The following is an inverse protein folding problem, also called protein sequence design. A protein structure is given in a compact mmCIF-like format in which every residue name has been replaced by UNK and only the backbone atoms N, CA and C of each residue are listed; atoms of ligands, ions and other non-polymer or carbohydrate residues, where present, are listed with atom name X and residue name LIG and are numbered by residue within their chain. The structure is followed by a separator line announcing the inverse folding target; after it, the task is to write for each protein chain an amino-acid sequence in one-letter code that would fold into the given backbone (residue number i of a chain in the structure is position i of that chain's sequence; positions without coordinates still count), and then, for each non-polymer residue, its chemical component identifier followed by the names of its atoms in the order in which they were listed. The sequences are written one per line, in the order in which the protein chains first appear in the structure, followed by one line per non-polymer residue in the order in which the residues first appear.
data_IF_063387818415
#
_entry.id   IF_063387818415
#
_cell.length_a   1.000
_cell.length_b   1.000
_cell.length_c   1.000
_cell.angle_alpha   90.00
_cell.angle_beta   90.00
_cell.angle_gamma   90.00
#
_symmetry.space_group_name_H-M   'P 1'
#
loop_
_entity.id
_entity.type
_entity.pdbx_description
1 polymer ?
#
# COMPACT_ATOMS: atom_id res chain seq x y z
N UNK A 1 -17.89 5.46 -28.92
CA UNK A 1 -17.66 6.16 -27.47
C UNK A 1 -18.68 6.29 -26.62
N UNK A 2 -18.48 5.50 -25.16
CA UNK A 2 -19.40 6.28 -24.17
C UNK A 2 -18.99 6.69 -23.17
N UNK A 3 -19.43 8.17 -22.63
CA UNK A 3 -19.42 8.26 -21.47
C UNK A 3 -20.26 7.98 -20.50
N UNK A 4 -19.99 7.27 -19.13
CA UNK A 4 -20.57 7.21 -18.27
C UNK A 4 -19.70 7.41 -16.88
N UNK A 5 -20.59 8.06 -15.94
CA UNK A 5 -20.14 8.33 -14.55
C UNK A 5 -20.51 6.96 -13.63
N UNK A 6 -19.67 6.56 -13.07
CA UNK A 6 -19.75 5.46 -12.07
C UNK A 6 -20.05 5.81 -10.43
N UNK A 7 -20.91 5.27 -9.89
CA UNK A 7 -21.51 5.49 -8.55
C UNK A 7 -20.19 5.36 -7.78
N UNK A 8 -19.48 6.04 -7.01
CA UNK A 8 -18.86 6.02 -5.79
C UNK A 8 -19.07 5.09 -5.01
N UNK A 9 -18.01 4.07 -5.09
CA UNK A 9 -17.80 3.02 -4.28
C UNK A 9 -17.94 2.51 -2.75
N UNK A 10 -19.16 1.96 -2.04
CA UNK A 10 -18.94 1.70 -0.85
C UNK A 10 -18.01 1.26 -0.21
N UNK A 11 -17.88 1.51 0.99
CA UNK A 11 -16.91 0.64 1.89
C UNK A 11 -17.27 0.34 3.13
N UNK A 12 -16.94 -1.04 3.49
CA UNK A 12 -17.83 -1.42 4.58
C UNK A 12 -17.43 -1.43 5.75
N UNK A 13 -17.60 -1.22 6.96
CA UNK A 13 -17.27 -1.04 8.15
C UNK A 13 -18.33 -2.02 9.79
N UNK A 14 -17.72 -1.53 10.71
CA UNK A 14 -18.40 -2.08 11.92
C UNK A 14 -19.89 -2.44 11.86
N UNK A 15 -20.66 -0.87 11.76
CA UNK A 15 -21.66 -0.72 12.12
C UNK A 15 -22.51 -0.70 10.42
N UNK A 16 -21.82 -0.50 9.60
CA UNK A 16 -22.37 0.32 8.60
C UNK A 16 -21.24 0.44 7.61
N UNK A 17 -21.77 1.60 6.18
CA UNK A 17 -21.25 1.57 5.09
C UNK A 17 -21.06 3.03 4.79
N UNK A 18 -19.85 3.45 4.39
CA UNK A 18 -19.76 4.86 3.94
C UNK A 18 -18.61 4.97 2.30
N UNK A 19 -18.58 6.25 2.17
CA UNK A 19 -17.76 6.09 1.02
C UNK A 19 -16.24 6.53 1.46
N UNK A 20 -16.12 7.46 2.70
CA UNK A 20 -15.24 8.16 2.81
C UNK A 20 -14.43 6.70 3.87
N UNK A 21 -13.10 6.40 4.22
CA UNK A 21 -12.72 6.12 5.26
C UNK A 21 -12.31 6.49 6.68
N UNK A 22 -12.48 7.80 6.43
CA UNK A 22 -12.33 8.56 7.66
C UNK A 22 -13.48 8.48 8.60
N UNK A 23 -14.62 8.83 7.69
CA UNK A 23 -15.53 9.46 8.21
C UNK A 23 -16.15 7.85 8.95
N UNK A 24 -16.36 6.93 8.21
CA UNK A 24 -16.74 5.56 8.29
C UNK A 24 -16.17 5.12 9.80
N UNK A 25 -14.35 5.15 9.81
CA UNK A 25 -13.78 4.72 10.96
C UNK A 25 -14.68 5.42 11.91
N UNK A 26 -14.58 7.04 12.24
CA UNK A 26 -14.99 7.56 13.23
C UNK A 26 -16.74 7.56 13.45
N UNK A 27 -17.47 7.13 12.13
CA UNK A 27 -19.13 7.00 12.63
C UNK A 27 -19.66 5.71 13.03
N UNK A 28 -18.72 4.77 12.33
CA UNK A 28 -18.76 3.40 12.10
C UNK A 28 -17.82 2.64 12.71
N UNK A 29 -16.93 2.46 13.28
CA UNK A 29 -15.98 2.00 14.23
C UNK A 29 -15.35 1.47 12.80
N UNK A 30 -14.08 0.81 12.93
CA UNK A 30 -13.58 -0.18 12.10
C UNK A 30 -14.06 -1.92 12.03
N UNK A 31 -13.98 -2.47 10.83
CA UNK A 31 -14.53 -3.63 10.15
C UNK A 31 -14.75 -4.74 11.36
N UNK A 32 -13.21 -5.00 11.92
CA UNK A 32 -13.44 -6.33 12.60
C UNK A 32 -13.72 -5.64 13.94
N UNK A 33 -14.39 -4.80 14.28
CA UNK A 33 -15.24 -4.75 15.28
C UNK A 33 -16.42 -5.87 15.79
N UNK A 34 -16.52 -6.67 13.94
CA UNK A 34 -17.60 -7.71 14.38
C UNK A 34 -16.78 -9.01 15.14
N UNK A 35 -15.84 -8.69 14.89
CA UNK A 35 -14.85 -10.02 15.41
C UNK A 35 -14.96 -9.80 17.03
N UNK A 36 -15.39 -11.31 17.47
CA UNK A 36 -15.27 -11.43 19.23
C UNK A 36 -13.53 -11.28 19.72
N UNK A 37 -12.89 -11.96 19.29
CA UNK A 37 -11.45 -12.36 19.76
C UNK A 37 -11.06 -11.17 19.00
N UNK A 38 -11.14 -10.29 18.41
CA UNK A 38 -10.10 -8.85 18.47
C UNK A 38 -9.77 -8.33 19.44
N UNK A 39 -8.38 -8.24 18.75
CA UNK A 39 -6.94 -7.16 19.60
C UNK A 39 -7.59 -5.51 20.20
N UNK A 40 -8.09 -5.00 21.53
CA UNK A 40 -7.71 -4.07 21.62
C UNK A 40 -6.72 -3.56 21.73
N UNK A 41 -5.68 -4.01 22.03
CA UNK A 41 -4.65 -3.10 22.48
C UNK A 41 -3.48 -3.67 21.70
N UNK A 42 -2.80 -2.31 20.94
CA UNK A 42 -1.70 -2.27 20.35
C UNK A 42 0.13 -2.03 21.19
N UNK A 43 0.50 -2.89 21.00
CA UNK A 43 1.46 -2.79 21.79
C UNK A 43 2.91 -2.20 20.91
N UNK A 44 3.56 -0.90 20.74
CA UNK A 44 4.41 -0.36 19.98
C UNK A 44 5.73 -0.25 20.77
N UNK A 45 6.64 -0.99 20.00
CA UNK A 45 8.09 -0.67 20.11
C UNK A 45 8.54 0.38 19.60
N UNK A 46 9.48 1.12 20.10
CA UNK A 46 10.43 2.65 19.45
C UNK A 46 11.59 2.00 19.59
N UNK A 47 12.37 2.59 18.34
CA UNK A 47 13.60 2.42 17.91
C UNK A 47 14.12 4.05 17.46
N UNK A 48 14.89 4.69 18.08
CA UNK A 48 15.25 6.26 17.62
C UNK A 48 16.02 6.47 19.04
N UNK A 49 16.84 7.90 18.23
CA UNK A 49 17.93 8.28 19.61
C UNK A 49 16.61 9.33 20.22
N UNK A 50 17.36 9.76 21.69
CA UNK A 50 16.64 10.02 22.84
C UNK A 50 15.62 11.53 22.11
N UNK A 51 15.52 12.44 21.49
CA UNK A 51 15.35 13.08 20.98
C UNK A 51 13.94 12.83 19.98
N UNK A 52 14.39 11.80 19.42
CA UNK A 52 13.13 11.36 18.57
C UNK A 52 12.11 10.03 19.06
N UNK A 53 13.01 10.24 20.29
CA UNK A 53 11.99 9.00 20.83
C UNK A 53 10.76 10.17 21.75
N UNK A 54 10.90 11.03 22.36
CA UNK A 54 10.65 12.32 23.07
C UNK A 54 9.26 12.62 21.95
N UNK A 55 9.95 13.09 20.91
CA UNK A 55 8.95 13.76 19.29
C UNK A 55 7.68 12.54 19.81
N UNK A 56 8.03 11.09 19.41
CA UNK A 56 7.48 10.23 19.22
C UNK A 56 5.86 9.80 19.82
N UNK A 57 6.30 10.53 21.44
CA UNK A 57 5.82 9.81 23.01
C UNK A 57 4.41 11.23 23.00
N UNK A 58 4.99 12.26 22.89
CA UNK A 58 4.32 12.99 22.04
C UNK A 58 3.34 13.65 21.17
N UNK A 59 3.34 12.96 19.77
CA UNK A 59 2.52 12.40 18.76
C UNK A 59 1.80 11.18 19.21
N UNK A 60 2.05 10.32 19.72
CA UNK A 60 1.58 9.52 19.90
C UNK A 60 0.58 10.09 21.36
N UNK A 61 0.50 11.10 22.43
CA UNK A 61 -0.53 11.97 23.11
C UNK A 61 -1.39 12.26 22.54
N UNK A 62 -0.92 13.01 21.12
CA UNK A 62 -1.98 13.70 20.55
C UNK A 62 -2.51 13.13 19.74
N UNK A 63 -2.43 12.07 19.29
CA UNK A 63 -2.95 10.62 18.29
C UNK A 63 -4.32 10.00 19.21
N UNK A 64 -3.83 10.05 20.65
CA UNK A 64 -4.54 9.49 21.48
C UNK A 64 -5.88 10.61 21.77
N UNK A 65 -5.23 12.16 21.77
CA UNK A 65 -5.94 12.82 22.73
C UNK A 65 -6.93 13.32 20.86
N UNK A 66 -6.53 13.06 19.92
CA UNK A 66 -7.22 13.49 18.47
C UNK A 66 -6.62 15.04 18.10
N UNK A 67 -6.59 15.01 16.92
CA UNK A 67 -5.91 16.00 16.17
C UNK A 67 -7.02 17.19 15.62
N UNK A 68 -6.87 18.37 15.73
CA UNK A 68 -7.90 19.43 15.54
C UNK A 68 -7.87 19.76 13.87
N UNK A 69 -8.87 20.21 12.88
CA UNK A 69 -8.78 20.11 11.57
C UNK A 69 -8.08 21.37 11.23
N UNK A 70 -7.48 21.47 9.62
CA UNK A 70 -7.20 22.88 9.55
C UNK A 70 -8.16 23.40 9.38
N UNK A 71 -8.07 24.93 10.07
CA UNK A 71 -9.30 26.10 10.61
C UNK A 71 -9.16 26.61 9.51
N UNK A 72 -8.29 26.36 8.49
CA UNK A 72 -7.56 27.97 7.82
C UNK A 72 -8.71 27.48 6.33
N UNK A 73 -8.58 26.04 6.21
CA UNK A 73 -9.76 25.45 4.98
C UNK A 73 -11.26 25.47 5.34
N UNK A 74 -12.29 25.89 4.54
CA UNK A 74 -13.60 25.36 4.37
C UNK A 74 -14.08 23.90 4.21
N UNK A 75 -12.79 23.14 3.16
CA UNK A 75 -13.20 22.58 2.44
C UNK A 75 -13.14 20.89 4.15
N UNK A 76 -14.57 21.01 4.72
CA UNK A 76 -14.61 20.59 5.84
C UNK A 76 -14.42 18.60 5.73
N UNK A 77 -14.59 18.19 4.87
CA UNK A 77 -14.57 16.85 4.12
C UNK A 77 -12.94 16.38 4.15
N UNK A 78 -12.27 17.13 2.99
CA UNK A 78 -11.00 16.72 2.99
C UNK A 78 -10.04 16.97 4.09
N UNK A 79 -9.89 18.42 4.61
CA UNK A 79 -9.20 18.75 5.59
C UNK A 79 -10.03 17.90 7.09
N UNK A 80 -10.42 17.08 7.14
CA UNK A 80 -11.34 16.26 8.56
C UNK A 80 -10.33 16.20 9.53
N UNK A 81 -10.85 16.54 10.97
CA UNK A 81 -9.97 16.51 12.06
C UNK A 81 -9.70 14.96 12.40
N UNK A 82 -8.84 14.35 13.63
CA UNK A 82 -8.53 13.53 13.43
C UNK A 82 -9.60 13.15 15.19
N UNK A 83 -10.31 12.35 15.56
CA UNK A 83 -11.31 12.36 16.17
C UNK A 83 -10.30 11.66 18.15
N UNK A 84 -8.61 10.86 17.30
CA UNK A 84 -8.47 10.55 17.89
C UNK A 84 -8.13 8.93 17.96
N UNK A 85 -7.81 8.32 18.86
CA UNK A 85 -7.22 6.98 19.18
C UNK A 85 -7.63 6.19 20.38
N UNK A 86 -8.51 5.58 21.21
CA UNK A 86 -8.52 4.64 21.88
C UNK A 86 -9.26 3.45 21.88
N UNK A 87 -9.77 2.75 23.40
CA UNK A 87 -10.76 2.02 23.32
C UNK A 87 -12.19 1.71 22.56
N UNK A 88 -12.57 3.27 23.24
CA UNK A 88 -14.50 4.07 22.33
C UNK A 88 -14.36 4.60 21.75
N UNK A 89 -13.19 5.06 21.33
CA UNK A 89 -13.26 6.14 20.11
C UNK A 89 -12.47 5.74 18.89
N UNK A 90 -12.59 6.34 17.68
CA UNK A 90 -12.21 6.10 16.55
C UNK A 90 -11.53 3.78 15.81
N UNK A 91 -10.62 3.85 16.08
CA UNK A 91 -9.97 2.46 15.79
C UNK A 91 -10.24 1.68 17.14
N UNK A 92 -10.79 1.69 18.20
CA UNK A 92 -11.12 1.02 19.19
C UNK A 92 -10.06 -0.21 19.97
N UNK A 93 -9.42 0.71 20.08
CA UNK A 93 -8.00 0.23 20.25
C UNK A 93 -6.85 0.79 21.17
N UNK A 94 -6.12 0.40 22.12
CA UNK A 94 -5.45 1.19 22.87
C UNK A 94 -4.19 1.00 22.92
N UNK A 95 -3.35 2.32 22.12
CA UNK A 95 -2.01 1.94 21.94
C UNK A 95 -1.31 2.26 23.13
N UNK A 96 -0.44 0.92 23.40
CA UNK A 96 0.77 0.90 24.60
C UNK A 96 1.99 0.61 24.09
N UNK A 97 2.73 2.26 24.51
CA UNK A 97 3.96 2.72 24.51
C UNK A 97 4.63 2.13 25.90
N UNK A 98 6.35 2.03 26.03
CA UNK A 98 6.35 1.95 27.54
C UNK A 98 7.96 1.58 27.45
N UNK A 99 9.02 2.54 27.99
CA UNK A 99 10.22 2.64 28.45
C UNK A 99 10.57 1.06 27.81
N UNK A 100 10.18 -0.30 28.89
CA UNK A 100 10.85 -1.29 28.38
C UNK A 100 10.68 -1.97 27.18
N UNK A 101 9.88 -1.05 25.96
CA UNK A 101 9.53 -1.39 24.55
C UNK A 101 10.10 -0.12 23.87
N UNK A 102 11.18 0.38 24.67
CA UNK A 102 11.70 1.40 23.91
C UNK A 102 13.69 1.14 23.50
N UNK A 103 14.06 1.42 22.84
CA UNK A 103 15.77 0.84 22.28
C UNK A 103 16.39 2.39 22.13
N UNK A 104 17.11 3.07 22.70
CA UNK A 104 17.49 4.33 22.39
C UNK A 104 18.43 4.04 21.31
N UNK A 105 18.74 4.70 20.43
CA UNK A 105 20.39 4.86 19.24
C UNK A 105 21.35 5.85 20.26
N UNK A 106 22.73 5.43 20.53
CA UNK A 106 23.85 5.88 21.02
C UNK A 106 23.89 7.12 20.00
N UNK A 107 24.20 8.62 20.63
CA UNK A 107 25.26 9.65 19.71
C UNK A 107 26.35 9.09 19.13
N UNK A 108 27.14 8.45 19.50
CA UNK A 108 28.40 8.14 18.99
C UNK A 108 28.23 7.44 18.24
N UNK A 109 27.51 6.37 17.81
CA UNK A 109 27.06 5.69 16.86
C UNK A 109 26.47 6.14 15.86
N UNK A 110 25.18 7.15 16.33
CA UNK A 110 24.87 7.93 14.74
C UNK A 110 25.87 8.78 13.83
N UNK A 111 26.63 9.24 14.57
CA UNK A 111 27.83 10.11 14.66
C UNK A 111 28.78 9.50 13.66
N UNK A 112 29.33 8.18 14.21
CA UNK A 112 30.10 7.93 13.44
C UNK A 112 29.60 6.81 12.06
N UNK A 113 28.20 6.76 11.81
CA UNK A 113 27.62 6.09 10.92
C UNK A 113 27.86 7.79 9.18
N UNK A 114 27.56 8.55 10.22
CA UNK A 114 27.51 10.06 9.21
C UNK A 114 28.81 10.41 8.71
N UNK A 115 30.21 10.24 9.60
CA UNK A 115 31.16 10.10 9.12
C UNK A 115 32.01 9.40 8.37
N UNK A 116 31.18 8.07 7.78
CA UNK A 116 31.20 7.43 6.20
C UNK A 116 31.06 8.22 5.96
N UNK A 117 32.64 8.04 4.29
CA UNK A 117 32.72 8.59 3.16
C UNK A 117 31.60 8.21 1.85
N UNK A 118 31.43 6.97 2.20
CA UNK A 118 30.44 6.38 0.68
C UNK A 118 28.97 6.49 1.20
N UNK A 119 27.68 6.68 1.06
CA UNK A 119 26.57 7.07 1.11
C UNK A 119 26.01 5.43 0.96
N UNK A 120 26.62 4.43 0.20
CA UNK A 120 26.63 3.12 0.53
C UNK A 120 27.02 2.42 2.22
N UNK A 121 27.90 2.88 2.60
CA UNK A 121 28.28 2.42 4.00
C UNK A 121 27.54 3.35 5.07
N UNK A 122 27.36 4.38 4.81
CA UNK A 122 26.34 5.20 5.37
C UNK A 122 24.98 4.29 5.84
N UNK A 123 24.52 3.95 4.55
CA UNK A 123 23.42 3.31 4.61
C UNK A 123 23.33 2.15 5.69
N UNK A 124 24.02 0.91 4.75
CA UNK A 124 24.07 -0.46 5.60
C UNK A 124 24.41 -0.15 7.23
N UNK A 125 25.84 0.97 7.45
CA UNK A 125 25.98 1.25 8.57
C UNK A 125 24.80 1.74 9.73
N UNK A 126 23.78 2.26 8.91
CA UNK A 126 22.62 2.96 9.74
C UNK A 126 21.45 1.79 9.44
N UNK A 127 21.53 1.06 8.77
CA UNK A 127 20.42 -0.43 8.98
C UNK A 127 20.82 -1.61 9.87
N UNK A 128 22.55 -1.49 10.07
CA UNK A 128 22.63 -2.14 10.79
C UNK A 128 22.12 -1.74 12.43
N UNK A 129 22.59 -0.36 12.95
CA UNK A 129 22.33 0.08 13.98
C UNK A 129 20.81 -0.08 14.30
N UNK A 130 19.80 0.07 13.65
CA UNK A 130 18.50 -0.09 13.68
C UNK A 130 17.86 -1.10 13.83
N UNK A 131 18.73 -2.16 12.87
CA UNK A 131 18.72 -3.70 12.78
C UNK A 131 19.00 -4.56 13.97
N UNK A 132 19.80 -4.15 14.60
CA UNK A 132 20.50 -4.78 15.95
C UNK A 132 19.17 -4.21 16.99
N UNK A 133 18.79 -2.90 17.04
CA UNK A 133 17.40 -2.85 18.57
C UNK A 133 16.56 -3.34 18.10
N UNK A 134 15.83 -3.63 16.56
CA UNK A 134 15.12 -4.31 15.96
C UNK A 134 14.68 -5.48 16.70
N UNK A 135 15.63 -5.80 16.63
CA UNK A 135 16.11 -7.84 16.40
C UNK A 135 15.51 -8.08 17.97
N UNK A 136 16.58 -7.19 19.13
CA UNK A 136 16.52 -7.11 19.89
C UNK A 136 15.01 -7.08 21.16
N UNK A 137 13.75 -6.05 20.25
CA UNK A 137 12.41 -6.04 20.87
C UNK A 137 11.90 -6.93 20.07
N UNK A 138 11.81 -7.46 18.82
CA UNK A 138 11.27 -8.74 18.48
C UNK A 138 11.26 -9.91 19.19
N UNK A 139 12.44 -10.44 19.55
CA UNK A 139 13.33 -11.83 19.89
C UNK A 139 12.70 -11.70 21.04
N UNK A 140 12.85 -10.45 22.22
CA UNK A 140 12.48 -10.58 23.89
C UNK A 140 11.60 -9.35 24.47
N UNK A 141 10.78 -9.14 23.55
CA UNK A 141 9.51 -8.07 24.09
C UNK A 141 8.19 -8.79 23.16
N UNK A 142 6.57 -8.49 23.97
CA UNK A 142 5.61 -8.78 23.59
C UNK A 142 5.46 -7.26 22.72
N UNK A 143 5.72 -6.86 21.27
CA UNK A 143 5.14 -6.01 20.84
C UNK A 143 4.65 -6.30 19.06
N UNK A 144 3.86 -5.44 19.04
CA UNK A 144 2.91 -5.68 17.83
C UNK A 144 3.84 -5.15 16.20
N UNK A 145 3.81 -3.76 16.48
CA UNK A 145 4.40 -3.41 15.11
C UNK A 145 6.05 -2.35 16.02
N UNK A 146 6.87 -2.07 15.61
CA UNK A 146 8.25 -1.86 15.94
C UNK A 146 8.17 -0.24 15.18
N UNK A 147 8.35 1.06 15.85
CA UNK A 147 8.25 2.38 15.20
C UNK A 147 9.93 2.64 15.00
N UNK A 148 10.25 3.13 14.25
CA UNK A 148 12.17 3.40 13.97
C UNK A 148 11.70 4.57 13.38
N UNK A 149 12.25 5.81 14.59
CA UNK A 149 12.63 7.02 14.53
C UNK A 149 13.72 7.62 13.68
N UNK A 150 13.54 7.96 12.63
CA UNK A 150 14.85 8.39 11.86
C UNK A 150 15.20 9.90 12.30
N UNK A 151 16.00 9.97 12.66
CA UNK A 151 17.24 11.33 12.77
C UNK A 151 17.00 12.17 12.10
N UNK A 152 16.60 13.62 11.84
CA UNK A 152 16.54 14.32 10.42
C UNK A 152 18.13 14.04 9.68
N UNK A 153 19.39 14.60 10.13
CA UNK A 153 20.94 14.48 9.83
C UNK A 153 20.96 12.75 9.32
N UNK A 154 20.88 12.06 10.18
CA UNK A 154 20.69 10.76 9.45
C UNK A 154 20.12 10.33 7.92
N UNK A 155 19.01 10.81 8.11
CA UNK A 155 17.68 11.05 6.54
C UNK A 155 18.20 11.68 5.82
N UNK A 156 18.97 13.07 6.38
CA UNK A 156 19.99 13.74 5.31
C UNK A 156 20.69 13.24 4.56
N UNK A 157 21.78 12.67 5.44
CA UNK A 157 22.93 12.03 4.83
C UNK A 157 22.95 10.54 3.97
N UNK A 158 21.82 9.85 4.37
CA UNK A 158 21.26 8.63 3.63
C UNK A 158 20.43 9.10 2.06
N UNK A 159 19.71 9.87 1.77
CA UNK A 159 18.98 10.47 0.98
C UNK A 159 20.22 11.85 -0.10
N UNK A 160 20.51 12.82 0.49
CA UNK A 160 21.10 13.43 -0.16
C UNK A 160 22.15 13.02 -0.95
N UNK A 161 22.37 13.45 -2.35
CA UNK A 161 23.56 12.65 -3.27
C UNK A 161 24.35 14.12 -3.23
N UNK A 162 25.78 13.73 -3.93
CA UNK A 162 26.56 14.40 -4.45
C UNK A 162 26.49 14.88 -5.71
N UNK A 163 26.97 15.87 -6.24
CA UNK A 163 27.01 16.42 -7.53
C UNK A 163 27.64 15.26 -8.16
N UNK A 164 27.24 15.12 -9.96
CA UNK A 164 27.95 14.00 -10.38
C UNK A 164 27.28 12.81 -10.59
N UNK A 165 26.15 12.21 -9.89
CA UNK A 165 26.08 10.65 -9.66
C UNK A 165 24.58 10.14 -10.34
N UNK A 166 24.65 9.13 -11.37
CA UNK A 166 23.85 9.15 -12.35
C UNK A 166 22.45 9.47 -12.25
N UNK A 167 21.34 9.96 -13.13
CA UNK A 167 20.19 9.89 -12.51
C UNK A 167 19.10 8.65 -12.43
N UNK A 168 19.31 7.49 -12.54
CA UNK A 168 18.34 6.02 -11.80
C UNK A 168 17.95 5.94 -11.28
N UNK A 169 16.42 6.23 -10.70
CA UNK A 169 15.64 5.68 -9.84
C UNK A 169 16.16 6.06 -8.41
N UNK A 170 15.38 7.34 -7.53
CA UNK A 170 14.48 7.35 -6.09
C UNK A 170 15.59 6.46 -4.78
N UNK A 171 16.59 7.19 -4.04
CA UNK A 171 17.81 6.81 -3.04
C UNK A 171 16.84 7.02 -1.72
N UNK A 172 16.41 7.57 -1.75
CA UNK A 172 15.81 7.77 -0.31
C UNK A 172 15.32 6.51 0.25
N UNK A 173 14.71 5.56 -0.54
CA UNK A 173 14.07 4.14 -0.82
C UNK A 173 15.03 3.37 -0.26
N UNK A 174 16.36 3.56 -0.56
CA UNK A 174 17.10 2.32 -0.09
C UNK A 174 17.06 2.04 2.04
N UNK A 175 16.99 2.82 2.41
CA UNK A 175 17.30 2.21 3.95
C UNK A 175 15.92 1.93 4.04
N UNK A 176 14.91 2.67 3.98
CA UNK A 176 14.01 1.73 4.46
C UNK A 176 13.17 0.27 4.13
N UNK A 177 13.79 0.11 2.62
CA UNK A 177 13.39 -0.90 1.97
C UNK A 177 14.91 -2.08 2.64
N UNK A 178 15.91 -1.96 2.12
CA UNK A 178 16.98 -2.63 3.33
C UNK A 178 16.33 -2.62 4.41
N UNK A 179 15.96 -1.95 5.30
CA UNK A 179 15.88 -2.36 7.09
C UNK A 179 14.52 -2.76 7.19
N UNK A 180 13.64 -2.87 6.32
CA UNK A 180 12.44 -3.89 5.63
C UNK A 180 12.50 -5.36 5.65
N UNK A 181 13.55 -5.55 4.75
CA UNK A 181 14.03 -6.90 3.72
C UNK A 181 14.65 -7.65 4.97
N UNK A 182 15.54 -6.84 5.78
CA UNK A 182 16.63 -7.37 6.65
C UNK A 182 15.67 -7.83 8.45
N UNK A 183 14.91 -7.05 8.41
CA UNK A 183 13.96 -7.54 9.30
C UNK A 183 12.74 -8.34 8.72
N UNK A 184 12.64 -8.87 7.87
CA UNK A 184 11.58 -9.74 7.66
C UNK A 184 10.90 -11.28 8.38
N UNK A 185 12.34 -11.12 8.48
CA UNK A 185 12.10 -12.74 9.02
C UNK A 185 12.28 -12.48 10.94
N UNK A 186 12.05 -11.76 11.68
CA UNK A 186 11.83 -11.36 12.36
C UNK A 186 10.23 -11.40 12.93
N UNK A 187 9.41 -11.12 11.99
CA UNK A 187 7.94 -11.32 12.05
C UNK A 187 7.44 -10.39 13.21
N UNK A 188 7.93 -9.46 12.81
CA UNK A 188 7.61 -7.95 13.37
C UNK A 188 7.52 -6.50 12.55
N UNK A 189 6.22 -6.16 11.86
CA UNK A 189 6.30 -5.44 11.18
C UNK A 189 7.29 -3.58 11.82
N UNK A 190 7.42 -3.20 10.64
CA UNK A 190 8.04 -1.73 10.82
C UNK A 190 6.99 -0.90 10.44
N UNK A 191 6.76 0.49 11.60
CA UNK A 191 6.56 1.57 10.96
C UNK A 191 8.00 2.53 10.73
N UNK A 192 8.19 3.09 10.17
CA UNK A 192 9.42 3.94 9.93
C UNK A 192 8.70 5.38 10.28
N UNK A 193 9.22 6.62 10.86
CA UNK A 193 8.78 7.73 11.32
C UNK A 193 9.96 9.23 11.10
N UNK A 194 9.63 9.90 10.29
CA UNK A 194 11.54 11.06 10.39
C UNK A 194 10.67 12.11 11.51
N UNK A 195 12.10 12.76 12.63
CA UNK A 195 11.59 13.37 13.01
C UNK A 195 10.70 14.72 12.76
N UNK A 196 10.91 15.19 11.82
CA UNK A 196 10.75 16.60 10.95
C UNK A 196 8.96 16.01 10.51
N UNK A 197 8.60 14.85 10.63
CA UNK A 197 7.51 14.80 10.27
C UNK A 197 6.26 14.92 11.25
N UNK A 198 6.83 14.68 12.70
CA UNK A 198 5.76 14.71 14.19
C UNK A 198 5.52 16.85 14.65
N UNK A 199 6.72 17.00 13.89
CA UNK A 199 6.83 18.54 14.28
C UNK A 199 5.62 19.28 13.38
N UNK A 200 4.82 19.44 14.54
CA UNK A 200 3.42 20.61 14.12
C UNK A 200 3.94 21.93 13.98
N UNK A 201 4.63 22.27 12.74
CA UNK A 201 4.70 23.77 12.51
C UNK A 201 3.53 24.37 11.95
N UNK A 202 3.33 25.77 11.74
CA UNK A 202 2.37 26.60 11.45
C UNK A 202 3.21 27.11 10.16
N UNK A 203 4.01 26.37 9.56
CA UNK A 203 4.54 27.22 8.26
C UNK A 203 5.18 26.00 7.20
N UNK A 204 4.49 24.72 7.41
CA UNK A 204 5.04 23.43 6.84
C UNK A 204 4.08 23.65 5.59
N UNK A 205 4.35 24.76 4.64
CA UNK A 205 4.04 24.56 3.15
C UNK A 205 3.90 23.45 2.24
N UNK A 206 5.08 22.70 2.56
CA UNK A 206 5.33 21.35 1.63
C UNK A 206 4.65 19.84 2.92
N UNK A 207 4.33 20.10 3.65
CA UNK A 207 3.65 18.81 4.29
C UNK A 207 1.84 18.72 4.76
N UNK A 208 1.48 17.75 4.98
CA UNK A 208 0.25 17.15 4.62
C UNK A 208 -0.15 17.72 6.39
N UNK A 209 -1.36 18.10 6.53
CA UNK A 209 -1.87 18.71 7.65
C UNK A 209 -1.71 17.58 8.65
N UNK A 210 -1.40 18.15 10.30
CA UNK A 210 -1.32 16.99 11.03
C UNK A 210 -2.79 15.88 10.98
N UNK A 211 -3.59 16.61 11.02
CA UNK A 211 -4.98 15.59 11.29
C UNK A 211 -4.23 14.44 10.18
N UNK A 212 -4.62 14.95 8.65
CA UNK A 212 -4.51 14.11 7.69
C UNK A 212 -3.13 12.97 8.15
N UNK A 213 -2.16 13.74 8.39
CA UNK A 213 -1.05 12.54 9.62
C UNK A 213 -1.38 11.90 10.44
N UNK A 214 -1.75 12.31 11.47
CA UNK A 214 -2.62 11.45 12.40
C UNK A 214 -3.17 10.39 11.81
N UNK A 215 -4.64 11.02 10.78
CA UNK A 215 -5.38 9.88 9.96
C UNK A 215 -4.87 8.11 9.79
N UNK A 216 -3.51 9.07 8.61
CA UNK A 216 -2.79 8.08 7.97
C UNK A 216 -1.34 7.16 8.90
N UNK A 217 -1.12 7.71 10.01
CA UNK A 217 -0.48 6.81 10.79
C UNK A 217 -0.98 6.13 11.75
N UNK A 218 -2.03 6.38 11.82
CA UNK A 218 -3.22 5.33 12.98
C UNK A 218 -3.91 4.44 11.76
N UNK A 219 -4.19 4.70 11.41
CA UNK A 219 -4.20 3.57 10.15
C UNK A 219 -3.17 2.71 9.70
N UNK A 220 -2.08 2.94 9.57
CA UNK A 220 -1.22 2.29 9.18
C UNK A 220 -0.57 1.13 10.71
N UNK A 221 -0.39 2.04 11.58
CA UNK A 221 -0.36 1.22 12.98
C UNK A 221 -1.45 0.14 13.13
N UNK A 222 -2.84 0.44 13.07
CA UNK A 222 -4.00 -0.34 13.32
C UNK A 222 -3.58 -1.42 12.32
N UNK A 223 -3.54 -1.33 11.23
CA UNK A 223 -3.42 -2.58 10.02
C UNK A 223 -2.36 -3.43 10.10
N UNK A 224 -0.80 -2.96 10.65
CA UNK A 224 0.49 -3.64 10.96
C UNK A 224 0.41 -4.16 12.00
N UNK A 225 -0.11 -3.68 13.38
CA UNK A 225 0.11 -4.58 14.68
C UNK A 225 -1.15 -5.54 15.07
N UNK A 226 -2.54 -4.73 14.26
CA UNK A 226 -3.62 -6.03 15.09
C UNK A 226 -3.59 -6.76 13.80
N UNK A 227 -2.77 -6.68 12.67
CA UNK A 227 -3.29 -7.93 11.52
C UNK A 227 -4.23 -8.25 10.67
N UNK A 228 -5.45 -6.94 11.25
CA UNK A 228 -6.64 -7.32 10.80
C UNK A 228 -6.88 -5.78 9.53
N UNK A 229 -8.31 -5.19 9.37
CA UNK A 229 -8.45 -4.32 8.22
C UNK A 229 -9.50 -3.31 8.90
N UNK A 230 -8.74 -2.23 8.87
CA UNK A 230 -10.05 -1.51 9.41
C UNK A 230 -11.81 -1.14 8.48
N UNK A 231 -11.10 -1.15 7.32
CA UNK A 231 -12.55 -1.56 6.71
C UNK A 231 -12.23 -2.23 5.20
N UNK A 232 -13.22 -2.84 4.35
CA UNK A 232 -13.04 -3.84 3.61
C UNK A 232 -14.15 -3.57 2.21
N UNK A 233 -14.37 -3.62 1.38
CA UNK A 233 -15.24 -3.11 0.24
C UNK A 233 -16.41 -3.67 0.49
N UNK A 234 -17.34 -3.35 0.18
CA UNK A 234 -18.99 -3.60 0.91
C UNK A 234 -19.19 -4.78 -0.94
N UNK A 235 -19.36 -6.13 0.11
CA UNK A 235 -19.42 -7.11 -0.51
C UNK A 235 -21.15 -7.33 -1.36
N UNK A 236 -21.27 -7.75 -2.98
CA UNK A 236 -22.03 -8.01 -3.80
C UNK A 236 -22.95 -9.40 -3.71
N UNK A 237 -23.62 -9.76 -2.75
CA UNK A 237 -24.14 -10.90 -2.78
C UNK A 237 -24.50 -11.44 -4.14
N UNK A 238 -24.96 -10.93 -5.04
CA UNK A 238 -25.39 -11.24 -6.51
C UNK A 238 -24.50 -11.40 -7.42
N UNK A 239 -23.25 -11.19 -7.00
CA UNK A 239 -21.78 -11.20 -7.76
C UNK A 239 -21.24 -12.90 -7.63
N UNK A 240 -21.01 -13.41 -8.19
CA UNK A 240 -19.89 -14.35 -7.51
C UNK A 240 -18.74 -14.42 -7.04
N UNK A 241 -18.56 -15.08 -5.92
CA UNK A 241 -16.87 -15.20 -5.15
C UNK A 241 -15.73 -14.46 -6.25
N UNK A 242 -15.39 -14.44 -6.15
CA UNK A 242 -14.12 -13.04 -6.42
C UNK A 242 -12.72 -13.25 -6.15
N UNK A 243 -11.68 -13.05 -6.50
CA UNK A 243 -10.31 -13.49 -6.60
C UNK A 243 -9.77 -12.29 -7.54
N UNK A 244 -9.08 -11.47 -6.45
CA UNK A 244 -8.24 -10.43 -7.46
C UNK A 244 -7.14 -10.80 -7.28
N UNK A 245 -6.05 -10.93 -8.62
CA UNK A 245 -4.58 -11.32 -8.48
C UNK A 245 -3.72 -9.94 -8.97
N UNK A 246 -3.30 -9.29 -8.15
CA UNK A 246 -2.08 -8.35 -8.95
C UNK A 246 -0.46 -8.98 -9.24
N UNK A 247 -0.38 -8.50 -10.43
CA UNK A 247 0.93 -8.90 -10.88
C UNK A 247 1.71 -7.74 -10.92
N UNK A 248 2.80 -8.04 -10.18
CA UNK A 248 4.03 -7.16 -10.52
C UNK A 248 5.47 -7.60 -11.03
N UNK A 249 6.32 -6.93 -11.62
CA UNK A 249 7.54 -7.07 -11.79
C UNK A 249 8.34 -6.03 -10.97
N UNK A 250 9.50 -7.08 -10.76
CA UNK A 250 10.74 -6.10 -10.00
C UNK A 250 12.25 -6.37 -10.62
N UNK A 251 12.88 -5.32 -10.70
CA UNK A 251 14.74 -5.69 -11.34
C UNK A 251 15.25 -6.44 -9.80
N UNK A 252 16.27 -7.13 -10.67
CA UNK A 252 17.18 -7.43 -9.32
C UNK A 252 18.16 -6.50 -9.18
N UNK A 253 18.97 -6.88 -7.75
CA UNK A 253 19.81 -5.01 -7.32
C UNK A 253 20.66 -5.34 -8.64
N UNK A 254 21.34 -6.48 -8.74
CA UNK A 254 22.83 -6.28 -9.81
C UNK A 254 22.51 -6.18 -11.28
N UNK A 255 21.65 -5.25 -11.72
CA UNK A 255 21.16 -4.14 -12.73
C UNK A 255 21.17 -5.09 -14.13
N UNK A 256 21.74 -6.35 -14.10
CA UNK A 256 21.94 -7.78 -14.93
C UNK A 256 20.57 -7.93 -15.87
N UNK A 257 19.35 -7.05 -15.62
CA UNK A 257 18.10 -7.92 -16.62
C UNK A 257 17.38 -8.52 -15.85
N UNK A 258 17.91 -9.33 -14.73
CA UNK A 258 16.64 -10.50 -14.23
C UNK A 258 15.44 -9.77 -13.30
N UNK A 259 14.59 -9.54 -14.55
CA UNK A 259 13.21 -9.37 -13.74
C UNK A 259 12.36 -10.28 -12.87
N UNK A 260 11.89 -9.97 -11.48
CA UNK A 260 10.81 -11.45 -11.45
C UNK A 260 9.85 -10.98 -10.75
N UNK A 261 8.77 -12.23 -11.62
CA UNK A 261 7.24 -11.60 -11.35
C UNK A 261 6.86 -11.71 -9.57
N UNK A 262 5.43 -10.82 -9.01
CA UNK A 262 4.97 -11.10 -8.18
C UNK A 262 3.87 -11.45 -8.20
N UNK A 263 3.36 -12.43 -7.83
CA UNK A 263 1.65 -12.88 -7.42
C UNK A 263 1.59 -12.01 -5.98
N UNK A 264 -0.06 -11.27 -6.36
CA UNK A 264 -0.60 -11.15 -5.02
C UNK A 264 -2.46 -11.11 -4.96
N UNK A 265 -2.38 -12.15 -3.72
CA UNK A 265 -3.76 -12.69 -4.25
C UNK A 265 -4.80 -11.50 -3.09
N UNK A 266 -5.83 -10.56 -3.79
CA UNK A 266 -6.40 -10.41 -2.21
C UNK A 266 -7.87 -10.99 -2.04
N UNK A 267 -8.43 -11.71 -1.13
CA UNK A 267 -9.62 -12.09 -0.83
C UNK A 267 -10.77 -10.69 -0.37
N UNK A 268 -12.05 -11.42 -0.28
CA UNK A 268 -12.77 -10.30 0.02
C UNK A 268 -12.99 -9.92 1.50
N UNK A 269 -11.92 -10.44 2.06
CA UNK A 269 -11.48 -9.62 3.71
C UNK A 269 -10.30 -8.96 3.51
N UNK A 270 -9.68 -9.12 3.02
CA UNK A 270 -8.20 -8.10 2.19
C UNK A 270 -7.22 -8.96 2.85
N UNK A 271 -7.05 -10.28 2.89
CA UNK A 271 -6.05 -11.22 3.12
C UNK A 271 -5.41 -10.98 2.01
N UNK A 272 -4.27 -10.69 1.50
CA UNK A 272 -3.26 -10.35 0.79
C UNK A 272 -2.12 -11.28 1.15
N UNK A 273 -2.24 -12.11 -0.27
CA UNK A 273 -0.86 -13.59 0.02
C UNK A 273 -0.03 -13.34 -1.34
N UNK A 274 0.63 -13.35 -0.53
CA UNK A 274 2.28 -12.82 -1.24
C UNK A 274 2.79 -13.81 -2.02
N UNK A 275 3.20 -14.00 -3.12
CA UNK A 275 4.22 -15.09 -4.21
C UNK A 275 5.18 -14.56 -4.66
N UNK A 276 6.48 -14.77 -4.49
CA UNK A 276 7.35 -14.52 -5.59
C UNK A 276 7.27 -15.41 -6.50
N UNK A 277 7.53 -14.65 -7.73
CA UNK A 277 7.74 -15.59 -8.89
C UNK A 277 9.20 -15.76 -9.33
N UNK A 278 9.45 -16.28 -10.58
CA UNK A 278 10.36 -16.66 -11.16
C UNK A 278 11.13 -15.41 -11.95
N UNK A 279 12.14 -15.56 -12.25
CA UNK A 279 13.24 -14.41 -13.00
C UNK A 279 12.39 -14.75 -14.66
N UNK A 280 12.66 -13.28 -14.95
CA UNK A 280 11.53 -12.82 -16.50
C UNK A 280 12.33 -12.13 -17.67
N UNK A 281 12.07 -12.39 -18.94
CA UNK A 281 12.34 -11.79 -19.50
C UNK A 281 11.97 -10.18 -19.81
N UNK A 282 12.62 -9.12 -20.49
CA UNK A 282 12.80 -7.98 -20.58
C UNK A 282 12.26 -8.10 -22.39
N UNK A 283 11.10 -7.73 -23.45
CA UNK A 283 11.29 -7.65 -24.68
C UNK A 283 11.77 -6.22 -24.71
N UNK A 284 13.01 -6.83 -26.16
CA UNK A 284 13.87 -6.08 -26.59
C UNK A 284 12.72 -4.85 -27.50
N UNK A 285 11.74 -4.49 -28.14
CA UNK A 285 11.24 -3.42 -28.63
C UNK A 285 10.85 -2.58 -27.84
N UNK A 286 10.03 -2.94 -26.63
CA UNK A 286 9.15 -1.87 -25.39
C UNK A 286 9.79 -1.99 -24.36
N UNK A 287 10.71 -2.68 -24.22
CA UNK A 287 11.92 -3.03 -22.59
C UNK A 287 10.81 -3.69 -21.65
N UNK A 288 9.74 -3.78 -21.68
CA UNK A 288 8.79 -4.15 -20.65
C UNK A 288 9.05 -5.56 -20.35
N UNK A 289 9.27 -6.07 -18.81
CA UNK A 289 8.95 -7.82 -18.79
C UNK A 289 7.79 -8.19 -18.79
N UNK A 290 7.77 -10.12 -19.57
CA UNK A 290 7.00 -10.69 -19.54
C UNK A 290 6.89 -12.33 -19.10
N UNK A 291 6.13 -12.55 -18.85
CA UNK A 291 6.15 -13.86 -18.76
C UNK A 291 5.78 -14.64 -19.49
N UNK A 292 7.07 -15.97 -19.78
CA UNK A 292 6.46 -17.49 -20.55
C UNK A 292 5.11 -17.68 -19.89
N UNK A 293 4.75 -18.78 -21.07
CA UNK A 293 3.31 -19.69 -21.02
C UNK A 293 3.90 -20.19 -20.01
N UNK A 294 4.66 -21.10 -19.80
CA UNK A 294 5.27 -21.94 -18.70
C UNK A 294 5.43 -20.89 -17.11
N UNK A 295 5.61 -20.04 -16.73
CA UNK A 295 6.08 -19.42 -15.75
C UNK A 295 4.68 -18.42 -15.33
N UNK A 296 3.82 -18.26 -16.53
CA UNK A 296 2.29 -17.88 -16.16
C UNK A 296 1.46 -18.88 -15.63
N UNK A 297 1.55 -19.94 -16.23
CA UNK A 297 0.85 -21.02 -15.67
C UNK A 297 1.28 -21.55 -14.45
N UNK A 298 2.55 -21.38 -13.99
CA UNK A 298 3.35 -21.89 -12.84
C UNK A 298 2.61 -20.53 -11.37
N UNK A 299 3.10 -19.58 -12.44
CA UNK A 299 2.72 -18.15 -11.13
C UNK A 299 1.00 -18.49 -10.79
N UNK A 300 0.33 -18.37 -12.03
CA UNK A 300 -1.43 -18.71 -11.94
C UNK A 300 -1.76 -20.30 -10.51
N UNK A 301 -1.05 -21.02 -10.30
CA UNK A 301 -1.43 -22.40 -9.93
C UNK A 301 -0.86 -21.98 -9.21
N UNK A 302 -0.20 -21.34 -8.38
CA UNK A 302 0.66 -21.43 -7.24
C UNK A 302 -0.20 -20.55 -5.95
N UNK A 303 -0.40 -19.25 -6.58
CA UNK A 303 -0.82 -18.65 -6.17
C UNK A 303 -2.63 -19.49 -6.08
N UNK A 304 -3.24 -19.68 -6.77
CA UNK A 304 -4.44 -20.71 -5.93
C UNK A 304 -4.05 -21.55 -5.49
N UNK A 305 -3.24 -22.28 -5.68
CA UNK A 305 -3.00 -23.41 -4.41
C UNK A 305 -2.60 -22.78 -3.33
N UNK A 306 -2.52 -21.70 -3.11
CA UNK A 306 -1.96 -20.80 -1.46
C UNK A 306 -3.44 -20.40 -1.30
N UNK A 307 -4.22 -20.03 -2.26
CA UNK A 307 -5.80 -19.57 -1.68
C UNK A 307 -6.55 -20.46 -1.84
N UNK A 308 -6.33 -21.64 -2.17
CA UNK A 308 -7.01 -22.77 -1.38
C UNK A 308 -6.32 -23.40 -0.23
N UNK A 309 -5.52 -23.32 0.27
CA UNK A 309 -4.71 -23.74 1.57
C UNK A 309 -5.10 -22.87 2.44
N UNK A 310 -5.03 -21.21 2.04
CA UNK A 310 -5.64 -20.28 3.19
C UNK A 310 -7.21 -20.19 2.86
N UNK A 311 -8.01 -20.59 2.71
CA UNK A 311 -9.55 -20.31 2.47
C UNK A 311 -10.37 -21.18 2.31
N UNK A 312 -9.73 -22.65 2.29
CA UNK A 312 -10.03 -23.95 1.90
C UNK A 312 -11.32 -23.93 0.95
N UNK A 313 -11.70 -22.74 0.09
CA UNK A 313 -12.13 -23.09 -0.65
C UNK A 313 -11.78 -22.54 -2.26
N UNK A 314 -12.16 -22.39 -3.72
CA UNK A 314 -11.47 -22.14 -4.87
C UNK A 314 -12.46 -20.54 -4.87
N UNK A 315 -12.00 -19.89 -5.73
CA UNK A 315 -13.22 -18.64 -6.10
C UNK A 315 -13.36 -19.25 -7.33
N UNK A 316 -14.82 -18.53 -7.46
CA UNK A 316 -15.74 -18.63 -8.33
C UNK A 316 -15.16 -18.26 -9.66
N UNK A 317 -14.50 -16.45 -9.64
CA UNK A 317 -14.10 -15.93 -10.31
C UNK A 317 -13.19 -15.47 -9.94
N UNK A 318 -11.84 -15.08 -11.39
CA UNK A 318 -10.47 -14.32 -11.11
C UNK A 318 -10.47 -13.65 -11.86
N UNK A 319 -9.97 -12.23 -11.15
CA UNK A 319 -9.45 -11.23 -11.89
C UNK A 319 -7.69 -10.99 -11.68
N UNK A 320 -7.04 -10.86 -13.14
CA UNK A 320 -5.93 -10.41 -12.83
C UNK A 320 -5.95 -9.25 -13.46
N UNK A 321 -4.97 -8.38 -12.58
CA UNK A 321 -4.42 -6.97 -12.22
C UNK A 321 -3.25 -6.90 -12.96
N UNK A 322 -2.53 -6.48 -13.76
CA UNK A 322 -1.23 -6.05 -14.73
C UNK A 322 -0.90 -4.51 -15.50
N UNK A 323 0.24 -4.24 -14.72
CA UNK A 323 0.79 -2.99 -15.29
C UNK A 323 1.37 -2.57 -16.75
N UNK A 324 0.97 -4.01 -16.90
CA UNK A 324 1.26 -4.09 -19.08
C UNK A 324 0.21 -4.81 -19.71
N UNK A 325 0.55 -4.51 -21.25
CA UNK A 325 -0.36 -5.53 -21.75
C UNK A 325 -0.20 -7.00 -21.49
N UNK A 326 -1.32 -7.71 -21.87
CA UNK A 326 -0.81 -9.51 -22.19
C UNK A 326 -0.70 -10.16 -23.14
N UNK A 327 0.59 -10.92 -23.24
CA UNK A 327 0.62 -11.67 -24.55
C UNK A 327 -0.06 -12.73 -24.85
N UNK A 328 0.02 -13.24 -25.72
CA UNK A 328 -0.99 -14.62 -25.95
C UNK A 328 -0.43 -15.68 -25.35
N UNK A 329 1.32 -15.99 -25.27
CA UNK A 329 2.05 -17.00 -24.38
C UNK A 329 1.32 -16.49 -22.68
N UNK A 330 0.88 -15.65 -22.06
CA UNK A 330 0.88 -15.45 -20.83
C UNK A 330 -0.40 -15.79 -20.48
N UNK A 331 -1.26 -15.17 -21.25
CA UNK A 331 -2.88 -15.40 -21.69
C UNK A 331 -2.95 -17.03 -21.91
N UNK A 332 -2.01 -17.57 -22.48
CA UNK A 332 -2.38 -19.39 -22.52
C UNK A 332 -1.62 -19.92 -21.23
N UNK A 333 -0.82 -19.61 -20.35
CA UNK A 333 -0.15 -20.25 -19.38
C UNK A 333 -1.51 -19.95 -18.31
N UNK A 334 -2.25 -18.64 -17.98
CA UNK A 334 -2.68 -18.01 -17.25
C UNK A 334 -4.63 -19.12 -17.68
N UNK A 335 -4.93 -19.40 -19.08
CA UNK A 335 -6.04 -20.08 -19.13
C UNK A 335 -5.95 -21.73 -19.04
N UNK A 336 -4.83 -22.16 -18.71
CA UNK A 336 -4.15 -23.70 -18.78
C UNK A 336 -4.02 -23.69 -16.78
N UNK A 337 -4.02 -22.51 -16.30
CA UNK A 337 -3.61 -23.00 -14.78
C UNK A 337 -5.04 -22.67 -13.84
N UNK A 338 -6.13 -21.92 -14.76
CA UNK A 338 -7.72 -21.93 -14.34
C UNK A 338 -8.72 -22.45 -14.91
N UNK A 339 -8.00 -23.25 -16.02
CA UNK A 339 -8.93 -24.40 -16.46
C UNK A 339 -8.47 -25.62 -15.70
N UNK A 340 -7.27 -25.83 -15.27
CA UNK A 340 -6.98 -27.32 -14.35
C UNK A 340 -7.86 -26.66 -12.96
N UNK A 341 -7.81 -25.51 -12.40
CA UNK A 341 -8.13 -25.38 -11.11
C UNK A 341 -9.88 -25.64 -11.28
N UNK A 342 -10.30 -25.33 -12.40
CA UNK A 342 -11.99 -25.86 -13.04
C UNK A 342 -12.75 -24.02 -12.04
N UNK A 343 -11.88 -23.47 -12.47
CA UNK A 343 -12.23 -21.68 -12.22
C UNK A 343 -13.37 -21.33 -13.83
N UNK A 344 -14.35 -21.18 -12.90
CA UNK A 344 -15.50 -20.62 -14.05
C UNK A 344 -15.41 -19.21 -14.92
N UNK A 345 -14.88 -18.10 -14.12
CA UNK A 345 -15.31 -17.61 -14.82
C UNK A 345 -13.79 -16.25 -14.72
N UNK A 346 -13.42 -15.74 -15.49
CA UNK A 346 -12.12 -15.12 -15.86
C UNK A 346 -11.92 -13.94 -16.39
N UNK A 347 -11.17 -12.42 -15.95
CA UNK A 347 -11.19 -11.44 -16.64
C UNK A 347 -9.88 -10.98 -16.22
N UNK A 348 -8.68 -11.04 -17.60
CA UNK A 348 -7.32 -10.20 -17.53
C UNK A 348 -7.72 -8.75 -18.11
N UNK A 349 -7.13 -7.98 -16.94
CA UNK A 349 -7.02 -6.69 -17.33
C UNK A 349 -5.82 -6.18 -16.70
N UNK A 350 -5.46 -5.10 -18.15
CA UNK A 350 -3.87 -4.22 -18.30
C UNK A 350 -4.60 -2.91 -18.06
N UNK A 351 -3.90 -2.30 -16.78
CA UNK A 351 -4.08 -1.15 -16.33
C UNK A 351 -3.13 -0.30 -16.37
N UNK A 352 -3.13 0.67 -17.65
CA UNK A 352 -2.16 1.18 -17.97
C UNK A 352 -1.81 2.86 -17.67
N UNK A 353 -0.74 3.94 -17.84
CA UNK A 353 -0.92 5.17 -17.89
C UNK A 353 -1.48 5.40 -19.09
N UNK A 354 -1.87 6.69 -19.29
CA UNK A 354 -2.74 7.23 -20.88
C UNK A 354 -2.58 8.96 -20.68
N UNK A 355 -2.07 8.99 -22.13
CA UNK A 355 -1.88 10.87 -22.02
C UNK A 355 -3.32 11.07 -22.70
N UNK A 356 -4.15 10.67 -23.17
CA UNK A 356 -5.42 10.90 -23.35
C UNK A 356 -6.23 11.38 -22.42
N UNK A 357 -6.67 12.89 -22.19
CA UNK A 357 -7.71 13.54 -20.79
C UNK A 357 -8.76 14.35 -21.56
N UNK A 358 -9.86 13.75 -21.29
CA UNK A 358 -11.02 14.44 -21.10
C UNK A 358 -11.44 16.20 -20.65
N UNK A 359 -11.87 16.69 -21.17
CA UNK A 359 -11.92 18.40 -20.78
C UNK A 359 -13.46 18.59 -20.90
N UNK A 360 -13.92 19.25 -19.85
CA UNK A 360 -15.32 19.66 -19.57
C UNK A 360 -15.43 21.28 -19.76
N UNK A 361 -16.67 22.04 -19.96
CA UNK A 361 -17.00 23.40 -19.40
C UNK A 361 -16.62 23.80 -18.13
N UNK A 362 -16.33 23.43 -17.45
CA UNK A 362 -16.26 23.55 -16.19
C UNK A 362 -14.50 23.86 -15.60
N UNK A 363 -14.34 24.78 -14.92
CA UNK A 363 -13.04 25.08 -14.06
C UNK A 363 -12.49 23.78 -13.78
N UNK A 364 -13.39 22.78 -13.03
CA UNK A 364 -13.08 21.59 -12.47
C UNK A 364 -12.53 20.27 -13.50
N UNK A 365 -11.71 18.95 -12.86
CA UNK A 365 -11.51 18.65 -13.93
C UNK A 365 -12.51 17.04 -13.69
N UNK A 366 -12.64 16.13 -14.76
CA UNK A 366 -13.64 15.45 -14.76
C UNK A 366 -13.87 14.35 -13.49
N UNK A 367 -15.15 14.39 -12.98
CA UNK A 367 -15.80 13.40 -11.69
C UNK A 367 -14.43 12.11 -11.37
N UNK A 368 -13.52 12.02 -10.41
CA UNK A 368 -13.96 10.28 -10.30
C UNK A 368 -14.83 9.48 -10.30
N UNK A 369 -14.63 8.52 -10.85
CA UNK A 369 -15.63 7.12 -11.80
C UNK A 369 -15.92 7.91 -12.45
N UNK A 370 -15.31 9.08 -13.56
CA UNK A 370 -15.67 9.09 -15.24
C UNK A 370 -15.13 8.39 -15.95
N UNK A 371 -15.79 7.46 -16.52
CA UNK A 371 -15.61 6.30 -17.72
C UNK A 371 -15.74 6.68 -19.13
N UNK A 372 -14.64 6.94 -20.07
CA UNK A 372 -15.01 6.94 -21.46
C UNK A 372 -14.89 5.48 -22.18
N UNK A 373 -15.61 4.74 -22.88
CA UNK A 373 -15.76 3.55 -22.96
C UNK A 373 -15.30 3.55 -24.40
N UNK A 374 -14.04 3.00 -25.04
CA UNK A 374 -13.83 3.15 -26.47
C UNK A 374 -14.29 2.19 -27.63
N UNK A 375 -14.26 1.12 -26.76
CA UNK A 375 -14.86 -0.35 -27.34
C UNK A 375 -15.23 -1.13 -26.08
N UNK A 376 -15.75 -2.37 -26.32
CA UNK A 376 -16.27 -3.58 -25.17
C UNK A 376 -15.10 -3.89 -24.70
N UNK A 377 -14.19 -3.22 -24.85
CA UNK A 377 -12.08 -3.95 -24.39
C UNK A 377 -11.65 -3.11 -23.65
N UNK A 378 -12.05 -1.71 -24.51
CA UNK A 378 -11.25 -0.48 -23.81
C UNK A 378 -11.73 0.48 -23.17
N UNK A 379 -10.91 1.16 -22.46
CA UNK A 379 -11.77 2.68 -21.87
C UNK A 379 -10.56 3.31 -20.86
N UNK A 380 -11.47 4.29 -20.69
CA UNK A 380 -10.16 5.26 -19.87
C UNK A 380 -11.39 5.80 -18.50
N UNK A 381 -10.52 5.22 -17.41
CA UNK A 381 -11.24 5.69 -16.09
C UNK A 381 -10.23 6.59 -15.31
N UNK A 382 -11.37 7.52 -14.76
CA UNK A 382 -11.05 8.29 -14.19
C UNK A 382 -10.99 7.97 -12.35
N UNK A 383 -9.88 7.03 -11.92
CA UNK A 383 -9.68 7.40 -10.64
C UNK A 383 -9.48 8.37 -10.05
N UNK A 384 -8.83 9.51 -10.22
CA UNK A 384 -8.44 10.94 -9.66
C UNK A 384 -9.14 11.68 -10.45
N UNK A 385 -9.61 12.57 -9.61
CA UNK A 385 -10.84 13.80 -10.47
C UNK A 385 -11.51 14.56 -9.37
N UNK A 386 -12.64 15.63 -9.97
CA UNK A 386 -13.11 15.96 -8.91
C UNK A 386 -14.02 14.76 -8.14
N UNK A 387 -13.97 15.47 -6.27
CA UNK A 387 -14.84 14.27 -5.45
C UNK A 387 -15.63 14.81 -4.83
N UNK A 388 -17.01 14.99 -5.34
CA UNK A 388 -18.31 15.28 -4.73
C UNK A 388 -18.36 15.76 -3.08
N UNK A 389 -17.90 14.22 -2.50
CA UNK A 389 -17.80 14.59 -1.04
C UNK A 389 -17.28 15.44 -0.62
N UNK A 390 -15.82 15.69 -0.82
CA UNK A 390 -14.77 16.39 -1.30
C UNK A 390 -15.14 18.09 -1.53
N UNK A 391 -15.77 18.10 -2.49
CA UNK A 391 -16.26 19.54 -3.18
C UNK A 391 -15.58 19.83 -3.67
N UNK A 392 -14.37 18.99 -4.49
CA UNK A 392 -13.08 19.65 -4.94
C UNK A 392 -12.05 18.47 -5.29
N UNK A 393 -11.34 19.09 -6.29
CA UNK A 393 -10.25 17.74 -6.71
C UNK A 393 -8.90 17.94 -5.73
N UNK A 394 -8.52 17.33 -5.23
CA UNK A 394 -7.41 17.12 -4.12
C UNK A 394 -6.05 17.15 -4.19
N UNK A 395 -6.02 16.95 -5.37
CA UNK A 395 -4.45 16.45 -6.62
C UNK A 395 -4.13 18.26 -6.96
N UNK A 396 -2.86 18.57 -6.79
CA UNK A 396 -2.12 19.68 -7.47
C UNK A 396 -1.85 19.75 -9.20
N UNK A 397 -1.57 18.55 -9.79
CA UNK A 397 -2.03 18.75 -11.10
C UNK A 397 -3.11 18.15 -11.39
N UNK A 398 -3.03 18.56 -13.53
CA UNK A 398 -4.37 17.70 -13.99
C UNK A 398 -4.25 16.21 -13.70
N UNK A 399 -5.33 15.69 -13.28
CA UNK A 399 -5.16 14.09 -12.82
C UNK A 399 -5.13 12.98 -14.55
N UNK A 400 -4.30 12.17 -14.10
CA UNK A 400 -3.82 11.43 -14.98
C UNK A 400 -4.71 10.01 -14.50
N UNK A 401 -5.72 9.69 -15.35
CA UNK A 401 -6.61 8.77 -15.62
C UNK A 401 -5.91 7.19 -16.55
N UNK A 402 -6.34 6.36 -16.19
CA UNK A 402 -6.04 4.95 -16.34
C UNK A 402 -6.91 4.79 -17.80
N UNK A 403 -5.79 4.35 -18.61
CA UNK A 403 -6.25 3.13 -19.71
C UNK A 403 -6.58 1.51 -19.15
N UNK A 404 -7.48 1.39 -19.16
CA UNK A 404 -8.17 -0.16 -19.32
C UNK A 404 -8.40 -0.94 -20.03
N UNK A 405 -7.83 -1.75 -20.66
CA UNK A 405 -7.87 -2.76 -21.28
C UNK A 405 -7.81 -4.15 -20.77
N UNK A 406 -9.15 -4.77 -21.31
CA UNK A 406 -9.43 -6.08 -20.86
C UNK A 406 -9.51 -7.29 -21.87
N UNK A 407 -8.73 -8.51 -21.42
CA UNK A 407 -8.62 -9.43 -22.30
C UNK A 407 -9.39 -10.97 -21.85
N UNK A 408 -9.98 -11.47 -22.34
CA UNK A 408 -10.27 -13.02 -21.85
C UNK A 408 -11.49 -12.95 -20.85
N UNK A 409 -12.45 -11.63 -20.92
CA UNK A 409 -13.10 -11.18 -20.39
C UNK A 409 -14.33 -11.82 -20.49
N UNK A 410 -14.84 -12.03 -19.21
CA UNK A 410 -16.16 -12.69 -18.88
C UNK A 410 -17.55 -11.04 -18.12
N UNK A 411 -16.54 -10.25 -17.90
CA UNK A 411 -17.44 -9.23 -17.58
C UNK A 411 -17.32 -7.72 -18.30
N UNK A 412 -18.18 -7.40 -17.73
CA UNK A 412 -18.33 -5.81 -19.14
C UNK A 412 -16.92 -5.12 -18.88
N UNK A 413 -16.90 -4.07 -19.36
CA UNK A 413 -15.75 -3.22 -19.10
C UNK A 413 -16.20 -2.12 -17.98
N UNK A 414 -17.60 -1.78 -17.94
CA UNK A 414 -17.97 -0.95 -16.56
C UNK A 414 -17.81 -1.71 -15.38
N UNK A 415 -18.66 -2.75 -15.33
CA UNK A 415 -18.26 -3.93 -13.57
C UNK A 415 -16.73 -3.86 -13.93
N UNK A 416 -15.94 -4.32 -14.74
CA UNK A 416 -14.45 -4.01 -14.25
C UNK A 416 -13.73 -2.97 -13.91
N UNK A 417 -14.28 -1.98 -13.91
CA UNK A 417 -13.78 -0.29 -13.96
C UNK A 417 -14.27 0.01 -12.58
N UNK A 418 -15.83 -0.23 -12.16
CA UNK A 418 -16.07 -0.40 -10.84
C UNK A 418 -15.31 -0.75 -10.07
N UNK A 419 -15.26 -2.16 -10.38
CA UNK A 419 -14.46 -2.92 -9.13
C UNK A 419 -12.87 -2.45 -8.72
N UNK A 420 -11.91 -1.95 -10.20
CA UNK A 420 -11.47 -1.17 -9.70
C UNK A 420 -11.12 0.50 -9.52
N UNK A 421 -12.28 0.73 -9.25
CA UNK A 421 -12.61 2.31 -8.73
C UNK A 421 -12.60 1.63 -7.22
N UNK A 422 -13.13 1.06 -7.10
CA UNK A 422 -13.69 0.10 -5.50
C UNK A 422 -11.86 -0.33 -4.70
N UNK A 423 -11.28 -1.16 -5.46
CA UNK A 423 -9.87 -1.41 -5.19
C UNK A 423 -8.99 -0.25 -5.02
N UNK A 424 -9.14 1.20 -5.39
CA UNK A 424 -8.36 1.85 -5.52
C UNK A 424 -8.95 2.72 -3.69
N UNK A 425 -9.68 2.90 -2.97
CA UNK A 425 -9.57 2.90 -1.72
C UNK A 425 -9.49 1.74 -0.90
N UNK A 426 -8.60 0.87 -1.28
CA UNK A 426 -8.36 -0.63 -0.05
C UNK A 426 -7.03 -0.14 -0.06
N UNK A 427 -6.55 0.88 0.25
CA UNK A 427 -4.89 1.23 0.64
C UNK A 427 -5.12 1.42 2.43
N UNK A 428 -4.56 0.34 3.16
CA UNK A 428 -4.54 0.79 4.40
C UNK A 428 -3.50 1.20 5.07
N UNK A 429 -2.60 2.10 4.17
CA UNK A 429 -1.68 2.70 4.75
C UNK A 429 -1.57 4.30 4.49
N UNK A 430 -3.33 4.78 3.56
CA UNK A 430 -3.40 6.03 3.88
C UNK A 430 -4.54 5.85 3.98
N UNK A 431 -5.65 6.86 4.69
CA UNK A 431 -6.83 7.18 4.38
C UNK A 431 -7.66 8.27 3.66
N UNK A 432 -6.94 8.50 2.45
CA UNK A 432 -7.20 9.01 1.18
C UNK A 432 -8.41 8.38 0.41
N UNK A 433 -9.23 9.35 -0.47
CA UNK A 433 -10.73 8.56 -0.69
C UNK A 433 -10.36 7.88 -2.19
N UNK A 434 -9.53 8.71 -2.97
CA UNK A 434 -8.91 9.72 -4.39
C UNK A 434 -8.02 8.54 -4.72
N UNK A 435 -7.21 7.30 -4.21
CA UNK A 435 -6.28 6.21 -4.85
C UNK A 435 -6.16 5.98 -6.56
N UNK A 436 -4.77 6.85 -7.00
CA UNK A 436 -4.76 6.41 -8.24
C UNK A 436 -5.45 4.68 -8.51
N UNK A 437 -4.32 4.09 -8.58
CA UNK A 437 -3.82 2.69 -8.76
C UNK A 437 -4.84 1.70 -7.71
N UNK A 438 -5.22 0.90 -8.23
CA UNK A 438 -5.86 -0.37 -7.06
C UNK A 438 -5.18 -1.00 -6.57
N UNK A 439 -5.15 -1.22 -5.43
CA UNK A 439 -4.30 -2.11 -4.26
C UNK A 439 -3.84 -3.17 -4.75
N UNK A 440 -4.04 -3.78 -6.28
CA UNK A 440 -3.29 -4.95 -6.63
C UNK A 440 -2.28 -4.58 -7.25
N UNK A 441 -1.87 -3.26 -7.63
CA UNK A 441 -1.08 -2.73 -8.39
C UNK A 441 -0.43 -2.41 -7.65
N UNK A 442 -0.49 -1.22 -6.70
CA UNK A 442 -0.11 -0.85 -5.49
C UNK A 442 1.19 -1.09 -4.78
N UNK A 443 0.43 -2.24 -4.67
CA UNK A 443 0.74 -3.29 -3.48
C UNK A 443 1.77 -4.23 -4.11
N UNK A 444 1.54 -4.89 -5.87
CA UNK A 444 2.82 -5.33 -6.36
C UNK A 444 4.08 -4.90 -6.63
N UNK A 445 3.72 -3.84 -6.78
CA UNK A 445 5.22 -2.45 -7.04
C UNK A 445 5.64 -2.33 -5.46
N UNK A 446 5.07 -2.01 -4.13
CA UNK A 446 5.35 -2.31 -3.15
C UNK A 446 6.02 -3.20 -2.36
N UNK A 447 6.09 -4.52 -3.14
CA UNK A 447 6.44 -5.74 -2.24
C UNK A 447 7.85 -5.55 -3.03
N UNK A 448 7.60 -5.76 -4.93
CA UNK A 448 8.91 -5.65 -5.60
C UNK A 448 10.15 -4.54 -4.99
N UNK A 449 9.82 -3.54 -4.44
CA UNK A 449 10.65 -2.50 -4.07
C UNK A 449 11.32 -3.21 -2.88
N UNK A 450 11.34 -3.85 -2.19
CA UNK A 450 11.69 -4.81 -0.85
C UNK A 450 12.29 -5.99 -1.19
N UNK A 451 11.15 -7.00 -2.08
CA UNK A 451 11.97 -8.15 -2.20
C UNK A 451 13.53 -7.71 -2.83
N UNK A 452 13.54 -7.25 -3.77
CA UNK A 452 15.19 -7.22 -4.70
C UNK A 452 16.05 -7.14 -3.51
N UNK A 453 15.86 -7.39 -1.89
CA UNK A 453 16.71 -6.97 -0.86
C UNK A 453 16.72 -8.19 -0.01
N UNK A 454 15.41 -8.42 -0.28
CA UNK A 454 15.21 -10.02 0.47
C UNK A 454 16.34 -11.58 0.11
N UNK A 455 16.72 -11.68 0.87
CA UNK A 455 17.55 -13.39 0.21
C UNK A 455 16.85 -13.79 -0.45
N UNK A 456 17.46 -14.67 -1.36
CA UNK A 456 16.43 -15.94 -2.09
C UNK A 456 15.44 -16.81 -1.67
N UNK A 457 16.67 -17.28 -0.77
CA UNK A 457 16.75 -18.81 -0.05
C UNK A 457 15.67 -18.32 1.46
N UNK A 458 15.39 -17.32 1.79
CA UNK A 458 14.22 -16.86 2.70
C UNK A 458 12.99 -16.87 2.30
N UNK A 459 12.19 -17.19 2.99
CA UNK A 459 11.01 -17.43 2.59
C UNK A 459 10.29 -15.74 3.39
N UNK A 460 10.03 -15.21 2.22
CA UNK A 460 9.44 -13.98 2.90
C UNK A 460 7.84 -14.05 3.62
N UNK A 461 7.74 -13.23 4.30
CA UNK A 461 6.51 -13.22 5.17
C UNK A 461 5.34 -12.75 3.91
N UNK A 462 4.23 -13.73 4.04
CA UNK A 462 3.23 -13.38 3.48
C UNK A 462 2.08 -12.54 3.23
N UNK A 463 1.81 -11.06 4.32
CA UNK A 463 1.31 -10.41 4.82
C UNK A 463 1.74 -9.20 4.71
N UNK A 464 0.96 -8.32 3.79
CA UNK A 464 1.36 -6.81 3.20
C UNK A 464 1.55 -6.29 4.03
N UNK A 465 0.88 -6.41 5.58
CA UNK A 465 2.03 -5.59 6.82
C UNK A 465 3.22 -5.48 6.38
N UNK A 466 4.20 -6.57 6.26
CA UNK A 466 5.30 -6.16 6.25
C UNK A 466 6.16 -5.59 5.04
N UNK A 467 5.09 -4.80 4.03
CA UNK A 467 5.78 -3.94 3.11
C UNK A 467 5.36 -2.93 2.89
N UNK A 468 4.29 -1.96 3.99
CA UNK A 468 4.23 -1.25 3.66
C UNK A 468 4.79 -0.29 4.38
#
# INVERSE_FOLDING_TARGET
MKLTILAEPLLEFGAGTHICPRTGIEQMGVYDKRDELRRTELRIGVVGRGEGIDLLDEWLAKCRAGVERKTSSKLLNLFRGFGGIGPDHGFLTRIINSPQYTRPLQKSEITSALQLDTRAARIDRAVNLFYEQVRFLAENRSVDVIVCVLPNDLFDSVTTRAQGEAADDELEHNFRRILKARCMHLGTPLQLVREKTMVITKHAGDQQDPATKAWNFATALYYKGNRTIPWRLVEEKAKPPSCYIGIGFYKSRDGETVSSSLAQVFDEFGHGIILRGTPVLIDKKNRRPFLSEPQAYELLRDALDEYDRAIQHMPARVVLHKSSHFRESERAGFRRALEEKAIRSRDFVAITGTDIRLFGDKNYPPKRGTLLTMSESDGILYTRGTVDFYKTYPGQYVPKPLRITAYDQDSSLESLCEEILGLTKMNWNNTQLDGRLPITLECASKIGDIMKYVDPKERPQVNYSFYM
#
